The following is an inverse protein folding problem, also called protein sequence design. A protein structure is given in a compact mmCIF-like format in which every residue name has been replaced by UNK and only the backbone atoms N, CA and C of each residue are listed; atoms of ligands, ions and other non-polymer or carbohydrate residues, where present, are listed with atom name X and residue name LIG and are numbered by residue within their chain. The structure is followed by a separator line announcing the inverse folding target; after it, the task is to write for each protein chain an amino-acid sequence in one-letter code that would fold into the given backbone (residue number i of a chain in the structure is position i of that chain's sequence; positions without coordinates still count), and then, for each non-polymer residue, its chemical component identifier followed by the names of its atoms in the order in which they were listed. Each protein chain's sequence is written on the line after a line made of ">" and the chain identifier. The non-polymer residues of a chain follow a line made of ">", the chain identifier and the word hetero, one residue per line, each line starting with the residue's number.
data_IF_238347575610
#
_entry.id   IF_238347575610
#
_cell.length_a   1.000
_cell.length_b   1.000
_cell.length_c   1.000
_cell.angle_alpha   90.00
_cell.angle_beta   90.00
_cell.angle_gamma   90.00
#
_symmetry.space_group_name_H-M   'P 1'
#
loop_
_entity.id
_entity.type
_entity.pdbx_description
1 polymer ?
#
# COMPACT_ATOMS: atom_id res chain seq x y z
N UNK A 1 18.62 -14.47 4.93
CA UNK A 1 18.94 -12.64 4.52
C UNK A 1 18.04 -11.75 3.93
N UNK A 2 17.94 -10.26 4.58
CA UNK A 2 16.98 -9.62 3.87
C UNK A 2 17.72 -9.56 2.71
N UNK A 3 16.56 -9.31 1.58
CA UNK A 3 16.98 -8.86 0.16
C UNK A 3 16.36 -7.66 0.08
N UNK A 4 15.86 -6.93 0.83
CA UNK A 4 14.85 -5.61 0.74
C UNK A 4 14.76 -5.08 1.84
N UNK A 5 15.10 -3.96 1.88
CA UNK A 5 15.29 -2.91 3.29
C UNK A 5 14.21 -1.47 2.73
N UNK A 6 13.47 -1.26 3.89
CA UNK A 6 12.66 -0.14 3.61
C UNK A 6 12.73 0.81 4.73
N UNK A 7 13.03 1.89 4.46
CA UNK A 7 12.97 3.08 5.57
C UNK A 7 11.96 4.36 4.98
N UNK A 8 11.55 4.88 6.16
CA UNK A 8 10.39 5.73 5.94
C UNK A 8 10.74 6.75 6.59
N UNK A 9 10.27 8.29 5.92
CA UNK A 9 9.82 9.55 6.83
C UNK A 9 9.06 10.21 6.33
N UNK A 10 8.69 11.11 7.05
CA UNK A 10 7.78 12.42 6.18
C UNK A 10 8.60 14.22 5.95
N UNK A 11 8.77 14.26 4.69
CA UNK A 11 9.41 15.12 4.31
C UNK A 11 8.68 16.17 2.78
N UNK A 12 9.37 17.39 2.83
CA UNK A 12 9.58 18.46 1.36
C UNK A 12 10.41 17.95 0.60
N UNK A 13 10.35 18.74 0.02
CA UNK A 13 11.05 19.13 -1.33
C UNK A 13 12.37 19.35 -0.87
N UNK A 14 12.82 20.49 -0.10
CA UNK A 14 14.54 20.37 0.78
C UNK A 14 14.93 19.33 1.34
N UNK A 15 14.51 18.62 1.90
CA UNK A 15 14.80 17.15 2.53
C UNK A 15 14.45 16.12 1.37
N UNK A 16 13.93 16.53 0.48
CA UNK A 16 13.99 14.87 -0.77
C UNK A 16 15.22 15.28 -1.62
N UNK A 17 15.34 16.81 -2.15
CA UNK A 17 16.70 17.29 -2.79
C UNK A 17 17.67 17.13 -2.31
N UNK A 18 18.28 17.39 -1.27
CA UNK A 18 19.32 16.89 -0.67
C UNK A 18 19.68 15.47 -0.19
N UNK A 19 18.86 14.47 -0.38
CA UNK A 19 19.01 13.17 0.16
C UNK A 19 20.12 12.58 -0.87
N UNK A 20 21.09 11.79 -0.56
CA UNK A 20 22.33 11.36 -0.75
C UNK A 20 22.32 9.54 -0.19
N UNK A 21 22.88 8.82 -1.30
CA UNK A 21 23.07 7.89 -1.08
C UNK A 21 24.44 7.27 -0.77
N UNK A 22 25.12 7.29 0.33
CA UNK A 22 26.51 7.44 0.65
C UNK A 22 27.10 5.93 0.68
N UNK A 23 28.33 5.34 0.11
CA UNK A 23 28.74 4.14 -0.06
C UNK A 23 30.48 4.58 0.40
N UNK A 24 30.19 4.30 2.17
CA UNK A 24 31.62 4.32 1.82
C UNK A 24 32.11 5.90 2.24
N UNK A 25 33.01 6.54 1.17
CA UNK A 25 33.78 7.24 1.28
C UNK A 25 32.53 8.45 0.02
N UNK A 26 32.22 7.63 -0.91
CA UNK A 26 31.78 7.92 -2.21
C UNK A 26 29.82 8.43 -1.76
N UNK A 27 29.71 9.99 -1.74
CA UNK A 27 28.09 9.80 -1.74
C UNK A 27 27.32 10.47 -3.45
N UNK A 28 26.60 9.82 -3.57
CA UNK A 28 25.59 9.65 -4.77
C UNK A 28 24.58 10.53 -4.41
N UNK A 29 24.27 12.36 -5.48
CA UNK A 29 23.16 12.69 -5.45
C UNK A 29 22.26 12.07 -5.95
N UNK A 30 21.00 11.89 -5.46
CA UNK A 30 19.67 11.67 -6.00
C UNK A 30 19.39 12.80 -7.14
N UNK A 31 18.47 11.95 -8.02
CA UNK A 31 17.90 12.97 -9.56
C UNK A 31 17.19 14.17 -8.70
N UNK A 32 17.06 15.23 -9.19
CA UNK A 32 16.52 16.58 -9.20
C UNK A 32 15.11 16.34 -9.15
N UNK A 33 14.34 16.64 -8.42
CA UNK A 33 12.58 15.92 -8.75
C UNK A 33 12.39 17.12 -8.13
N UNK A 34 12.66 18.55 -8.09
CA UNK A 34 11.66 19.66 -7.59
C UNK A 34 11.31 20.82 -8.34
N UNK A 35 11.35 20.20 -10.23
CA UNK A 35 10.03 20.50 -10.66
C UNK A 35 8.44 19.63 -10.79
N UNK A 36 8.71 18.89 -10.18
CA UNK A 36 7.73 17.77 -9.70
C UNK A 36 6.92 17.14 -9.16
N UNK A 37 7.74 17.90 -7.87
CA UNK A 37 7.11 17.44 -6.22
C UNK A 37 6.58 19.19 -5.48
N UNK A 38 5.92 19.61 -4.66
CA UNK A 38 5.62 20.75 -4.30
C UNK A 38 4.89 20.34 -2.99
N UNK A 39 5.15 20.41 -1.82
CA UNK A 39 4.51 20.36 -0.59
C UNK A 39 5.43 19.60 0.01
N UNK A 40 4.77 18.43 1.16
CA UNK A 40 5.06 17.54 2.34
C UNK A 40 4.74 16.03 1.56
N UNK A 41 5.09 15.06 1.99
CA UNK A 41 5.38 14.14 1.68
C UNK A 41 5.53 12.59 2.28
N UNK A 42 4.75 11.44 2.38
CA UNK A 42 5.03 10.48 3.25
C UNK A 42 6.29 9.78 2.21
N UNK A 43 7.56 10.17 2.24
CA UNK A 43 8.61 9.67 1.88
C UNK A 43 9.45 7.72 1.97
N UNK A 44 9.69 7.25 1.14
CA UNK A 44 9.91 5.81 1.29
C UNK A 44 10.87 5.26 0.37
N UNK A 45 11.78 5.39 1.30
CA UNK A 45 13.38 4.75 0.03
C UNK A 45 13.69 3.15 0.32
N UNK A 46 13.22 2.38 -0.88
CA UNK A 46 13.39 1.09 -0.69
C UNK A 46 14.69 1.08 -1.22
N UNK A 47 15.39 -0.21 -0.77
CA UNK A 47 16.78 -0.50 -0.82
C UNK A 47 16.66 -2.11 -1.48
N UNK A 48 16.99 -2.44 -2.84
CA UNK A 48 17.12 -4.05 -3.45
C UNK A 48 18.62 -4.65 -3.24
N UNK A 49 19.10 -5.51 -3.10
CA UNK A 49 19.68 -6.50 -3.88
C UNK A 49 18.60 -7.57 -5.16
N UNK A 50 19.02 -7.19 -6.22
CA UNK A 50 18.47 -7.44 -7.32
C UNK A 50 19.31 -8.91 -8.06
N UNK A 51 18.90 -9.92 -7.76
CA UNK A 51 19.01 -11.69 -8.29
C UNK A 51 18.90 -11.70 -10.02
N UNK A 52 17.44 -11.49 -10.87
CA UNK A 52 17.53 -11.41 -11.59
C UNK A 52 16.45 -10.36 -11.86
N UNK A 53 15.65 -9.55 -11.21
CA UNK A 53 14.53 -8.16 -11.95
C UNK A 53 14.28 -7.40 -10.56
N UNK A 54 14.00 -6.34 -10.77
CA UNK A 54 13.13 -6.10 -9.65
C UNK A 54 12.15 -6.61 -8.57
N UNK A 55 11.31 -6.69 -7.49
CA UNK A 55 10.55 -7.41 -6.93
C UNK A 55 8.78 -6.34 -7.28
N UNK A 56 9.17 -5.18 -6.97
CA UNK A 56 7.96 -4.47 -7.12
C UNK A 56 8.09 -3.97 -9.05
N UNK A 57 6.75 -4.11 -8.99
CA UNK A 57 6.33 -2.94 -10.47
C UNK A 57 6.53 -1.79 -10.16
N UNK A 58 6.36 -1.34 -11.40
CA UNK A 58 6.50 0.60 -10.91
C UNK A 58 4.82 0.92 -11.14
N UNK A 59 3.70 0.03 -11.18
CA UNK A 59 2.64 0.49 -11.10
C UNK A 59 1.82 0.26 -9.67
N UNK A 60 2.96 -0.61 -8.79
CA UNK A 60 2.43 -0.46 -7.45
C UNK A 60 2.87 1.37 -6.64
N UNK A 61 4.57 1.50 -7.21
CA UNK A 61 4.96 1.82 -6.90
C UNK A 61 4.57 4.15 -6.77
N UNK A 62 3.37 4.15 -8.15
CA UNK A 62 2.98 5.30 -8.81
C UNK A 62 3.60 5.25 -9.80
N UNK A 63 3.54 7.09 -10.33
CA UNK A 63 3.85 7.65 -11.72
C UNK A 63 5.70 7.62 -11.59
N UNK A 64 6.05 6.95 -12.16
CA UNK A 64 7.68 6.94 -12.41
C UNK A 64 7.73 8.99 -13.11
N UNK A 65 8.35 9.71 -11.86
CA UNK A 65 8.71 10.77 -12.25
C UNK A 65 10.26 11.06 -12.66
N UNK A 66 11.18 10.25 -12.17
CA UNK A 66 12.58 10.42 -12.09
C UNK A 66 13.25 8.84 -12.41
N UNK A 67 14.47 8.75 -13.22
CA UNK A 67 15.33 7.64 -13.17
C UNK A 67 16.78 8.20 -13.27
N UNK A 68 17.87 7.05 -12.57
CA UNK A 68 18.94 7.63 -13.26
C UNK A 68 19.85 6.42 -12.85
N UNK A 69 20.95 6.25 -13.21
CA UNK A 69 22.05 5.21 -13.24
C UNK A 69 23.27 6.13 -11.96
N UNK A 70 23.45 5.72 -10.80
CA UNK A 70 24.69 6.21 -10.03
C UNK A 70 25.87 5.51 -10.70
N UNK A 71 26.12 4.60 -10.99
CA UNK A 71 27.92 4.00 -11.48
C UNK A 71 27.67 2.80 -10.64
N UNK A 72 29.01 1.96 -10.90
CA UNK A 72 28.90 0.55 -10.74
C UNK A 72 30.38 0.93 -9.51
N UNK A 73 29.93 -0.16 -8.49
CA UNK A 73 30.61 0.25 -6.93
C UNK A 73 30.93 -1.22 -6.63
N UNK A 74 32.09 -1.20 -5.86
CA UNK A 74 32.58 -2.91 -5.45
C UNK A 74 32.33 -2.65 -3.95
N UNK A 75 30.95 -3.69 -3.32
CA UNK A 75 30.58 -3.73 -1.76
C UNK A 75 31.64 -4.71 -1.18
N UNK A 76 31.70 -4.74 0.21
CA UNK A 76 31.70 -6.06 0.94
C UNK A 76 31.43 -5.87 2.07
N UNK A 77 31.70 -6.92 3.11
CA UNK A 77 31.07 -6.81 4.18
C UNK A 77 31.55 -5.93 5.52
N UNK A 78 32.42 -4.99 4.87
CA UNK A 78 32.96 -4.21 5.73
C UNK A 78 32.79 -2.44 5.13
N UNK A 79 31.92 -2.50 3.88
CA UNK A 79 31.34 -1.18 3.37
C UNK A 79 30.44 -0.92 4.07
N UNK A 80 30.01 0.70 4.27
CA UNK A 80 29.22 1.50 5.15
C UNK A 80 28.26 1.92 3.91
N UNK A 81 26.54 1.55 4.02
CA UNK A 81 25.70 1.96 3.17
C UNK A 81 25.06 2.64 3.67
N UNK A 82 24.91 3.99 3.53
CA UNK A 82 23.80 4.93 4.39
C UNK A 82 22.98 6.18 3.43
N UNK A 83 22.12 6.27 3.76
CA UNK A 83 21.13 7.51 3.42
C UNK A 83 21.19 8.32 4.18
N UNK A 84 21.30 9.89 3.78
CA UNK A 84 21.64 10.61 4.41
C UNK A 84 20.56 11.95 3.80
N UNK A 85 20.54 13.63 4.52
CA UNK A 85 20.27 14.53 3.51
C UNK A 85 21.14 15.41 4.05
N UNK A 86 21.63 16.31 3.49
CA UNK A 86 22.35 17.50 3.61
C UNK A 86 21.86 18.68 4.42
N UNK A 87 21.88 18.84 5.13
CA UNK A 87 20.95 20.10 5.98
C UNK A 87 19.68 20.16 6.17
N UNK A 88 18.99 19.16 5.92
CA UNK A 88 17.64 18.81 6.40
C UNK A 88 16.97 18.06 7.54
N UNK A 89 17.90 17.62 8.54
CA UNK A 89 17.81 17.30 10.13
C UNK A 89 17.04 15.95 10.10
N UNK A 90 17.51 15.01 9.32
CA UNK A 90 16.59 13.76 8.59
C UNK A 90 18.25 13.44 9.36
N UNK A 91 18.04 12.05 10.56
CA UNK A 91 19.14 11.40 10.93
C UNK A 91 19.52 10.59 9.90
N UNK A 92 20.70 10.14 10.15
CA UNK A 92 21.85 9.58 9.04
C UNK A 92 21.10 7.76 9.24
N UNK A 93 20.74 7.41 8.58
CA UNK A 93 20.51 5.81 8.46
C UNK A 93 21.30 4.98 7.40
N UNK A 94 22.02 4.15 8.91
CA UNK A 94 22.59 3.07 8.15
C UNK A 94 21.67 1.85 7.66
N UNK A 95 22.07 1.57 6.46
CA UNK A 95 21.08 0.70 5.72
C UNK A 95 21.86 -0.68 5.65
N UNK A 96 21.68 -1.77 6.97
CA UNK A 96 22.52 -2.53 7.54
C UNK A 96 22.19 -4.06 5.99
N UNK A 97 22.90 -3.64 4.98
CA UNK A 97 21.99 -4.44 3.51
C UNK A 97 23.54 -5.44 3.21
N UNK A 98 23.39 -6.82 3.10
CA UNK A 98 24.46 -7.71 3.19
C UNK A 98 24.68 -8.05 1.48
N UNK A 99 25.66 -7.32 1.27
CA UNK A 99 26.28 -7.09 -0.49
C UNK A 99 27.48 -7.77 -0.11
N UNK A 100 28.39 -8.60 -1.06
CA UNK A 100 29.11 -8.95 -1.66
C UNK A 100 29.34 -8.79 -2.89
N UNK A 101 30.11 -7.90 -3.42
CA UNK A 101 30.54 -8.11 -5.12
C UNK A 101 30.65 -6.56 -5.95
N UNK A 102 30.76 -7.01 -6.94
CA UNK A 102 30.51 -5.64 -7.88
C UNK A 102 28.93 -5.13 -8.68
N UNK A 103 28.35 -4.04 -7.95
CA UNK A 103 27.26 -3.73 -8.29
C UNK A 103 27.09 -2.65 -9.06
N UNK A 104 26.01 -2.54 -9.99
CA UNK A 104 25.20 -1.51 -10.48
C UNK A 104 24.15 -1.36 -9.68
N UNK A 105 24.54 0.41 -9.55
CA UNK A 105 23.50 1.05 -8.56
C UNK A 105 22.74 2.04 -9.72
N UNK A 106 21.17 1.56 -9.31
CA UNK A 106 20.25 2.70 -10.50
C UNK A 106 19.25 2.94 -8.84
N UNK A 107 18.81 4.30 -9.47
CA UNK A 107 17.49 4.70 -8.82
C UNK A 107 16.25 5.38 -9.46
N UNK A 108 14.98 4.63 -8.81
CA UNK A 108 13.81 5.17 -9.69
C UNK A 108 12.91 6.04 -8.55
N UNK A 109 12.46 6.94 -9.12
CA UNK A 109 11.84 7.91 -8.27
C UNK A 109 10.06 8.36 -8.89
N UNK A 110 9.26 7.05 -7.79
CA UNK A 110 8.08 7.30 -8.08
C UNK A 110 6.84 9.03 -7.19
N UNK A 111 5.79 9.32 -7.89
CA UNK A 111 5.23 9.93 -7.02
C UNK A 111 3.84 9.26 -7.43
N UNK A 112 2.98 8.95 -6.22
CA UNK A 112 1.44 8.79 -5.81
C UNK A 112 1.04 9.71 -4.98
N UNK A 113 -0.34 9.14 -5.49
CA UNK A 113 -1.47 10.35 -5.36
C UNK A 113 -2.67 9.54 -4.98
N UNK A 114 -3.64 9.92 -4.12
CA UNK A 114 -4.91 8.88 -3.81
C UNK A 114 -5.76 9.46 -5.37
N UNK A 115 -6.85 8.75 -5.69
CA UNK A 115 -7.92 8.93 -6.80
C UNK A 115 -8.52 10.00 -6.66
N UNK A 116 -8.87 9.90 -5.25
CA UNK A 116 -9.71 11.17 -5.04
C UNK A 116 -9.30 11.89 -3.75
N UNK A 117 -9.61 13.08 -3.55
CA UNK A 117 -9.17 13.39 -2.26
C UNK A 117 -9.98 14.23 -1.49
N UNK A 118 -10.85 13.78 -0.16
CA UNK A 118 -11.51 14.22 0.91
C UNK A 118 -11.59 15.28 1.18
N UNK A 119 -11.89 16.83 1.56
CA UNK A 119 -11.88 17.79 1.85
C UNK A 119 -11.58 17.57 3.33
N UNK A 120 -12.51 16.85 4.11
CA UNK A 120 -11.77 16.48 5.64
C UNK A 120 -10.57 15.69 6.02
N UNK A 121 -9.78 15.66 4.77
CA UNK A 121 -8.34 15.09 4.77
C UNK A 121 -7.50 15.98 4.73
N UNK A 122 -7.36 17.42 4.29
CA UNK A 122 -6.52 17.97 4.50
C UNK A 122 -6.48 19.26 5.35
N UNK A 123 -7.48 18.82 6.96
CA UNK A 123 -7.31 19.36 7.79
C UNK A 123 -6.01 18.51 8.37
N UNK A 124 -5.87 17.43 8.18
CA UNK A 124 -4.84 16.67 8.92
C UNK A 124 -3.28 17.10 8.93
N UNK A 125 -2.33 17.16 9.94
CA UNK A 125 -1.12 17.81 9.74
C UNK A 125 -0.38 16.13 9.28
N UNK A 126 -0.95 15.70 8.25
CA UNK A 126 0.22 14.48 8.05
C UNK A 126 -0.03 14.57 6.12
N UNK A 127 1.27 14.40 5.51
CA UNK A 127 0.81 14.08 4.12
C UNK A 127 0.21 13.17 3.74
N UNK A 128 -0.52 13.61 2.57
CA UNK A 128 -1.39 12.69 1.40
C UNK A 128 -0.71 11.91 0.38
N UNK A 129 0.51 12.34 0.02
CA UNK A 129 0.46 12.06 -1.27
C UNK A 129 2.05 11.42 -0.90
N UNK A 130 2.31 10.34 -1.54
CA UNK A 130 3.52 9.36 -1.31
C UNK A 130 4.85 9.33 -2.62
N UNK A 131 6.20 9.37 -1.76
CA UNK A 131 7.05 9.13 -2.46
C UNK A 131 7.89 8.24 -2.03
N UNK A 132 8.01 7.35 -3.11
CA UNK A 132 8.83 6.48 -3.44
C UNK A 132 10.38 6.72 -4.43
N UNK A 133 11.29 6.24 -3.19
CA UNK A 133 12.74 6.31 -3.76
C UNK A 133 13.10 4.74 -3.86
N UNK A 134 13.37 4.18 -5.22
CA UNK A 134 14.00 2.30 -5.00
C UNK A 134 15.09 2.67 -6.05
N UNK A 135 16.04 2.73 -4.40
CA UNK A 135 17.49 1.70 -4.84
C UNK A 135 17.54 0.41 -5.36
N UNK A 136 17.99 0.47 -6.50
CA UNK A 136 18.58 -0.89 -6.62
C UNK A 136 19.77 -1.22 -6.92
N UNK A 137 20.23 -2.35 -6.28
CA UNK A 137 22.22 -3.00 -6.80
C UNK A 137 21.77 -4.33 -7.45
N UNK A 138 22.30 -4.31 -8.94
CA UNK A 138 22.34 -5.28 -9.64
C UNK A 138 23.59 -5.75 -10.01
N UNK A 139 24.10 -6.77 -9.91
CA UNK A 139 25.49 -7.45 -10.46
C UNK A 139 25.28 -7.69 -12.11
N UNK A 140 24.41 -7.58 -12.72
CA UNK A 140 24.23 -7.29 -13.99
C UNK A 140 23.65 -6.05 -14.60
N UNK A 141 23.12 -5.65 -15.39
CA UNK A 141 22.69 -4.54 -16.49
C UNK A 141 20.78 -5.64 -16.02
N UNK A 142 20.52 -4.51 -15.85
CA UNK A 142 19.01 -4.78 -15.75
C UNK A 142 17.78 -5.36 -16.88
N UNK A 143 17.48 -6.07 -17.12
CA UNK A 143 16.30 -6.05 -18.06
C UNK A 143 15.15 -5.30 -17.94
N UNK A 144 15.05 -4.67 -18.35
CA UNK A 144 13.69 -3.52 -17.82
C UNK A 144 12.28 -4.01 -17.90
N UNK A 145 12.21 -5.56 -18.64
CA UNK A 145 11.04 -6.09 -19.27
C UNK A 145 10.03 -7.16 -17.82
N UNK A 146 11.14 -7.61 -17.18
CA UNK A 146 10.50 -8.87 -16.22
C UNK A 146 10.16 -8.50 -15.12
N UNK A 147 8.73 -8.64 -14.30
CA UNK A 147 8.33 -8.06 -12.88
C UNK A 147 8.06 -9.66 -12.51
N UNK A 148 8.97 -9.98 -11.13
CA UNK A 148 8.67 -11.41 -10.20
C UNK A 148 7.50 -11.09 -9.44
N UNK A 149 6.46 -10.19 -9.12
CA UNK A 149 5.18 -10.23 -8.48
C UNK A 149 4.23 -9.61 -9.23
N UNK A 150 2.94 -10.28 -9.27
CA UNK A 150 1.79 -9.75 -10.02
C UNK A 150 1.40 -8.94 -8.47
N UNK A 151 1.16 -8.01 -8.33
CA UNK A 151 0.45 -7.15 -7.27
C UNK A 151 -0.60 -5.93 -7.87
N UNK A 152 -1.49 -6.08 -7.32
CA UNK A 152 -2.35 -5.22 -7.75
C UNK A 152 -2.38 -3.82 -6.61
N UNK A 153 -2.46 -2.43 -6.76
CA UNK A 153 -2.68 -1.39 -5.93
C UNK A 153 -3.73 -0.50 -5.82
N UNK A 154 -4.64 -0.82 -5.26
CA UNK A 154 -5.48 0.82 -5.33
C UNK A 154 -4.91 1.98 -4.43
N UNK A 155 -5.02 2.89 -4.43
CA UNK A 155 -4.69 4.27 -3.34
C UNK A 155 -5.98 5.27 -3.78
N UNK A 156 -6.48 5.24 -2.62
CA UNK A 156 -7.91 6.39 -2.42
C UNK A 156 -7.71 6.66 -1.19
N UNK A 157 -8.84 8.07 -0.84
CA UNK A 157 -9.29 8.41 0.34
C UNK A 157 -10.82 8.16 0.92
N UNK A 158 -10.55 7.69 1.99
CA UNK A 158 -11.65 6.86 2.67
C UNK A 158 -12.33 8.05 3.84
N UNK A 159 -13.39 7.86 4.25
CA UNK A 159 -14.14 8.67 5.52
C UNK A 159 -13.74 7.50 6.99
N UNK A 160 -14.56 7.73 7.63
CA UNK A 160 -15.00 7.06 8.93
C UNK A 160 -15.26 5.44 8.57
N UNK A 161 -16.47 5.69 7.44
CA UNK A 161 -17.24 4.31 7.17
C UNK A 161 -15.73 3.39 6.30
N UNK A 162 -14.84 3.90 5.77
CA UNK A 162 -14.24 3.19 5.63
C UNK A 162 -14.33 2.69 4.33
N UNK A 163 -14.24 1.28 3.85
CA UNK A 163 -14.54 1.02 2.62
C UNK A 163 -15.23 -0.88 2.30
N UNK A 164 -15.82 -1.59 1.59
CA UNK A 164 -16.20 -2.39 1.28
C UNK A 164 -15.37 -3.22 0.18
N UNK A 165 -14.92 -4.14 -0.12
CA UNK A 165 -15.09 -5.39 -1.22
C UNK A 165 -15.92 -5.89 -1.46
N UNK A 166 -16.78 -6.58 -2.58
CA UNK A 166 -17.59 -7.05 -2.48
C UNK A 166 -17.97 -7.61 -3.93
N UNK A 167 -18.77 -8.53 -4.27
CA UNK A 167 -18.97 -9.37 -5.63
C UNK A 167 -20.37 -8.56 -5.41
N UNK A 168 -19.90 -7.44 -6.31
CA UNK A 168 -20.81 -6.41 -6.16
C UNK A 168 -21.98 -7.05 -7.19
N UNK A 169 -22.02 -7.66 -8.12
CA UNK A 169 -23.28 -8.67 -9.06
C UNK A 169 -24.07 -9.31 -7.93
N UNK A 170 -23.50 -10.53 -7.26
CA UNK A 170 -23.94 -10.89 -5.99
C UNK A 170 -24.60 -9.93 -5.39
N UNK A 171 -24.63 -9.10 -4.40
CA UNK A 171 -24.62 -8.24 -3.91
C UNK A 171 -25.93 -7.49 -4.50
N UNK A 172 -25.84 -6.85 -5.64
CA UNK A 172 -27.14 -6.26 -6.20
C UNK A 172 -28.66 -7.47 -6.31
N UNK A 173 -27.94 -8.70 -6.71
CA UNK A 173 -29.26 -9.89 -6.53
C UNK A 173 -29.83 -9.90 -5.28
N UNK A 174 -29.05 -9.98 -4.26
CA UNK A 174 -29.15 -10.84 -2.72
C UNK A 174 -29.92 -8.64 -2.57
N UNK A 175 -29.86 -7.73 -2.80
CA UNK A 175 -30.89 -6.64 -1.83
C UNK A 175 -32.14 -6.05 -3.03
N UNK A 176 -31.71 -6.44 -4.21
CA UNK A 176 -33.20 -6.72 -4.96
C UNK A 176 -33.99 -7.58 -5.01
N UNK A 177 -33.93 -9.04 -4.37
CA UNK A 177 -34.22 -9.84 -4.01
C UNK A 177 -35.22 -9.42 -2.67
N UNK A 178 -34.38 -8.85 -1.94
CA UNK A 178 -35.03 -8.49 -0.75
C UNK A 178 -35.38 -7.15 -0.64
N UNK A 179 -35.52 -6.36 -1.16
CA UNK A 179 -35.86 -4.95 -1.33
C UNK A 179 -36.40 -3.90 -2.65
N UNK A 180 -36.40 -5.09 -3.52
CA UNK A 180 -37.11 -4.47 -4.87
C UNK A 180 -36.06 -3.26 -5.39
N UNK A 181 -36.06 -2.89 -6.00
CA UNK A 181 -35.59 -1.11 -6.25
C UNK A 181 -35.55 -0.15 -5.64
N UNK A 182 -35.96 -0.26 -4.53
CA UNK A 182 -36.18 1.03 -3.52
C UNK A 182 -34.59 1.04 -3.09
N UNK A 183 -35.11 3.05 -3.48
CA UNK A 183 -33.83 3.47 -2.52
C UNK A 183 -33.32 3.31 -0.95
N UNK A 184 -32.14 2.64 -0.35
CA UNK A 184 -31.42 2.71 0.37
C UNK A 184 -30.58 3.33 1.03
N UNK A 185 -30.78 3.30 1.99
CA UNK A 185 -29.10 3.99 3.07
C UNK A 185 -28.90 2.43 3.98
N UNK A 186 -27.65 2.04 2.84
CA UNK A 186 -27.55 0.87 3.65
C UNK A 186 -26.31 0.34 4.73
N UNK A 187 -25.54 2.10 5.03
CA UNK A 187 -25.25 1.89 6.62
C UNK A 187 -26.20 1.72 7.55
N UNK A 188 -27.30 2.24 6.97
CA UNK A 188 -28.87 2.29 8.35
C UNK A 188 -29.34 0.75 8.17
N UNK A 189 -28.96 0.08 6.66
CA UNK A 189 -29.74 -1.18 6.72
C UNK A 189 -28.86 -2.42 7.45
N UNK A 190 -27.45 -1.94 7.30
CA UNK A 190 -26.05 -2.96 7.62
C UNK A 190 -26.54 -2.83 9.21
N UNK A 191 -26.62 -1.84 9.99
CA UNK A 191 -26.93 -1.60 11.50
C UNK A 191 -27.99 -2.12 12.05
N UNK A 192 -29.36 -1.96 11.16
CA UNK A 192 -30.45 -2.38 12.00
C UNK A 192 -31.04 -3.62 11.06
N UNK A 193 -30.53 -4.39 10.12
CA UNK A 193 -31.05 -5.87 10.00
C UNK A 193 -30.25 -6.75 9.59
N UNK A 194 -30.75 -7.77 9.17
CA UNK A 194 -29.91 -9.30 9.13
C UNK A 194 -29.41 -9.27 7.46
N UNK A 195 -29.44 -7.99 6.71
CA UNK A 195 -29.00 -7.69 5.49
C UNK A 195 -27.18 -7.95 5.45
N UNK A 196 -26.55 -7.20 6.25
CA UNK A 196 -25.07 -7.90 6.38
C UNK A 196 -24.66 -9.44 6.73
N UNK A 197 -25.68 -9.54 7.71
CA UNK A 197 -25.07 -11.40 7.82
C UNK A 197 -25.76 -12.24 7.22
N UNK A 198 -26.77 -12.05 5.93
CA UNK A 198 -26.93 -12.79 4.43
C UNK A 198 -25.66 -12.52 3.86
N UNK A 199 -24.97 -11.37 3.49
CA UNK A 199 -23.74 -11.10 3.00
C UNK A 199 -22.72 -11.63 3.37
N UNK A 200 -22.66 -11.91 4.28
CA UNK A 200 -21.41 -12.62 5.18
C UNK A 200 -21.62 -14.32 4.76
N UNK A 201 -22.89 -14.23 5.27
CA UNK A 201 -23.36 -16.17 4.91
C UNK A 201 -23.33 -16.46 3.39
N UNK A 202 -23.18 -15.40 2.24
CA UNK A 202 -23.26 -15.52 1.21
C UNK A 202 -21.64 -15.64 0.88
N UNK A 203 -20.88 -15.13 1.62
CA UNK A 203 -19.18 -15.63 1.85
C UNK A 203 -18.74 -14.43 0.17
N UNK A 204 -19.55 -13.22 0.13
CA UNK A 204 -19.31 -11.85 -1.14
C UNK A 204 -18.87 -10.60 -0.63
N UNK A 205 -18.46 -10.65 0.83
CA UNK A 205 -18.34 -9.36 1.23
C UNK A 205 -17.26 -9.29 2.03
N UNK A 206 -16.42 -8.43 2.04
CA UNK A 206 -15.60 -8.06 3.41
C UNK A 206 -15.54 -6.42 3.53
N UNK A 207 -15.28 -5.70 4.89
CA UNK A 207 -15.67 -4.90 5.61
C UNK A 207 -14.69 -3.87 6.37
N UNK A 208 -14.71 -2.72 6.00
CA UNK A 208 -13.59 -1.94 7.11
C UNK A 208 -14.73 -0.76 7.49
N UNK A 209 -14.70 -0.64 8.78
CA UNK A 209 -15.28 0.84 9.09
C UNK A 209 -15.09 1.35 10.23
N UNK A 210 -14.99 2.88 10.87
CA UNK A 210 -14.54 3.04 12.10
C UNK A 210 -13.34 3.20 11.97
N UNK A 211 -12.58 3.29 10.41
CA UNK A 211 -10.92 3.35 10.09
C UNK A 211 -10.85 5.49 10.49
N UNK A 212 -10.12 5.91 10.82
CA UNK A 212 -9.26 7.31 10.44
C UNK A 212 -9.86 7.71 9.22
N UNK A 213 -10.48 8.85 9.07
CA UNK A 213 -10.44 9.51 7.57
C UNK A 213 -9.11 9.89 7.05
N UNK A 214 -8.74 9.20 6.09
CA UNK A 214 -7.56 9.56 5.49
C UNK A 214 -7.29 8.71 4.48
N UNK A 215 -6.12 8.70 3.36
CA UNK A 215 -5.80 8.15 2.20
C UNK A 215 -5.16 6.82 2.55
N UNK A 216 -5.20 5.46 1.64
CA UNK A 216 -4.68 4.34 1.76
C UNK A 216 -4.72 3.73 0.79
N UNK A 217 -3.26 2.99 0.76
CA UNK A 217 -3.22 2.37 -0.60
C UNK A 217 -3.40 0.69 0.16
N UNK A 218 -3.98 0.01 -1.04
CA UNK A 218 -4.48 -1.08 -0.27
C UNK A 218 -4.00 -2.02 -1.81
N UNK A 219 -2.92 -3.06 -1.45
CA UNK A 219 -2.24 -3.84 -2.20
C UNK A 219 -3.05 -5.37 -2.03
N UNK A 220 -2.84 -6.41 -2.84
CA UNK A 220 -3.07 -7.76 -2.92
C UNK A 220 -1.52 -7.69 -4.24
N UNK A 221 -1.21 -8.98 -3.54
CA UNK A 221 -0.31 -9.85 -4.01
C UNK A 221 -0.23 -11.19 -3.64
N UNK A 222 0.36 -12.00 -4.54
CA UNK A 222 0.49 -13.35 -4.61
C UNK A 222 1.73 -13.80 -3.86
N UNK A 223 2.50 -13.18 -3.41
CA UNK A 223 3.57 -13.42 -2.15
C UNK A 223 3.63 -12.25 -1.22
N UNK A 224 2.87 -12.60 -0.47
CA UNK A 224 2.76 -11.88 0.95
C UNK A 224 4.19 -11.45 1.75
N UNK A 225 5.16 -12.23 1.82
CA UNK A 225 6.69 -12.26 2.02
C UNK A 225 7.61 -10.98 1.28
N UNK A 226 6.91 -11.18 0.06
CA UNK A 226 8.11 -10.43 -1.29
C UNK A 226 7.32 -8.59 -1.10
N UNK A 227 6.09 -8.42 -0.55
CA UNK A 227 5.58 -6.86 -0.64
C UNK A 227 5.53 -6.95 1.04
N UNK A 228 5.95 -7.27 1.87
CA UNK A 228 5.83 -7.13 3.26
C UNK A 228 7.02 -5.92 3.54
N UNK A 229 8.48 -5.98 2.86
CA UNK A 229 8.98 -4.95 3.00
C UNK A 229 8.54 -3.82 2.67
N UNK A 230 7.41 -3.24 1.61
CA UNK A 230 6.89 -2.42 1.25
C UNK A 230 6.31 -1.57 2.50
N UNK A 231 5.43 -2.73 2.91
CA UNK A 231 4.27 -2.24 4.09
C UNK A 231 4.92 -2.27 5.32
N UNK A 232 5.86 -2.60 5.90
CA UNK A 232 6.33 -2.57 7.22
C UNK A 232 5.42 -3.64 8.06
N UNK A 233 5.28 -3.04 9.43
CA UNK A 233 4.81 -4.14 10.49
C UNK A 233 3.38 -4.38 10.22
N UNK A 234 2.21 -5.51 10.68
CA UNK A 234 1.52 -6.06 10.47
C UNK A 234 0.59 -5.30 11.89
N UNK A 235 -0.27 -4.25 11.42
CA UNK A 235 -1.40 -4.32 12.93
C UNK A 235 -1.82 -5.10 13.53
N UNK A 236 -1.91 -4.78 15.07
CA UNK A 236 -2.23 -5.87 15.51
C UNK A 236 -3.79 -6.51 15.69
N UNK A 237 -4.31 -5.99 14.65
CA UNK A 237 -6.19 -5.92 14.49
C UNK A 237 -6.12 -6.64 12.87
N UNK A 238 -6.42 -7.71 11.93
CA UNK A 238 -7.08 -7.43 10.82
C UNK A 238 -8.29 -8.04 11.09
N UNK A 239 -8.79 -7.87 9.66
CA UNK A 239 -9.90 -8.17 9.18
C UNK A 239 -9.86 -10.06 8.36
N UNK A 240 -10.78 -11.18 8.74
CA UNK A 240 -10.59 -11.94 8.37
C UNK A 240 -12.49 -12.59 7.77
N UNK A 241 -12.39 -12.73 6.69
CA UNK A 241 -13.81 -13.20 5.84
C UNK A 241 -13.49 -14.87 5.30
N UNK A 242 -15.00 -15.32 5.28
CA UNK A 242 -14.95 -16.35 4.54
C UNK A 242 -15.63 -15.62 2.90
N UNK A 243 -14.69 -15.89 1.72
CA UNK A 243 -15.08 -15.21 0.48
C UNK A 243 -14.64 -16.62 -0.40
N UNK A 244 -16.45 -17.14 -1.37
CA UNK A 244 -16.48 -17.98 -2.13
C UNK A 244 -14.72 -18.15 -2.77
N UNK A 245 -14.35 -19.17 -3.25
CA UNK A 245 -13.21 -19.44 -3.79
C UNK A 245 -13.00 -19.01 -5.38
N UNK A 246 -14.34 -19.06 -6.58
CA UNK A 246 -14.66 -18.95 -7.66
C UNK A 246 -14.46 -17.18 -7.48
N UNK A 247 -14.90 -16.43 -6.46
CA UNK A 247 -14.65 -14.73 -6.61
C UNK A 247 -12.85 -14.84 -6.44
N UNK A 248 -12.56 -14.33 -7.85
CA UNK A 248 -11.34 -13.65 -7.82
C UNK A 248 -11.07 -12.21 -7.36
N UNK A 249 -12.09 -11.92 -7.61
CA UNK A 249 -12.06 -10.16 -7.67
C UNK A 249 -12.88 -9.52 -7.22
N UNK A 250 -12.61 -8.55 -6.33
CA UNK A 250 -13.90 -7.83 -5.98
C UNK A 250 -14.02 -6.93 -6.10
N UNK A 251 -14.99 -5.79 -5.82
CA UNK A 251 -15.54 -4.21 -6.46
C UNK A 251 -15.14 -3.61 -4.97
N UNK A 252 -13.87 -2.82 -5.15
CA UNK A 252 -13.90 -1.86 -3.97
C UNK A 252 -14.71 -0.56 -4.05
N UNK A 253 -14.99 -0.04 -3.18
CA UNK A 253 -16.38 0.67 -3.01
C UNK A 253 -16.12 1.66 -1.28
N UNK A 254 -16.29 2.82 -1.70
CA UNK A 254 -15.78 3.65 -0.22
C UNK A 254 -17.33 3.72 0.44
N UNK A 255 -16.89 3.58 1.79
CA UNK A 255 -18.35 2.97 2.58
C UNK A 255 -19.35 4.31 2.81
N UNK A 256 -18.94 5.79 2.49
CA UNK A 256 -19.61 6.37 2.15
C UNK A 256 -20.61 7.02 0.63
N UNK A 257 -20.47 5.72 -0.12
CA UNK A 257 -21.51 5.55 -1.27
C UNK A 257 -22.37 4.85 -1.08
N UNK A 258 -22.37 3.95 -0.49
CA UNK A 258 -23.24 3.02 0.51
C UNK A 258 -24.59 3.72 0.72
N UNK A 259 -24.54 4.94 1.30
CA UNK A 259 -25.89 5.77 1.92
C UNK A 259 -26.99 5.86 0.29
N UNK A 260 -26.58 5.45 -1.50
CA UNK A 260 -27.03 5.95 -2.01
C UNK A 260 -27.01 4.50 -2.96
N UNK A 261 -28.38 3.52 -2.28
CA UNK A 261 -28.60 2.70 -2.84
C UNK A 261 -29.57 2.95 -4.11
N UNK A 262 -29.45 2.38 -4.98
CA UNK A 262 -28.62 1.88 -6.20
C UNK A 262 -27.81 2.44 -6.59
N UNK A 263 -28.14 4.38 -6.90
CA UNK A 263 -27.42 5.02 -7.32
C UNK A 263 -25.91 4.43 -7.66
N UNK A 264 -24.79 4.19 -6.81
CA UNK A 264 -23.59 3.45 -7.04
C UNK A 264 -23.33 2.51 -7.95
N UNK A 265 -24.43 1.17 -7.95
CA UNK A 265 -24.10 0.38 -9.13
C UNK A 265 -23.89 1.04 -10.26
N UNK A 266 -24.41 1.67 -10.77
CA UNK A 266 -24.45 2.53 -12.01
C UNK A 266 -22.64 2.49 -12.23
N UNK A 267 -21.86 3.04 -11.30
CA UNK A 267 -20.87 3.42 -11.28
C UNK A 267 -19.64 2.29 -11.85
N UNK A 268 -18.89 2.72 -12.72
CA UNK A 268 -17.71 1.64 -12.67
C UNK A 268 -16.46 1.45 -11.60
N UNK A 269 -16.67 0.43 -10.47
CA UNK A 269 -15.67 0.27 -9.29
C UNK A 269 -14.57 0.00 -9.99
N UNK A 270 -13.21 -0.09 -9.01
CA UNK A 270 -12.23 -0.46 -9.41
C UNK A 270 -12.59 -1.74 -8.44
N UNK A 271 -12.08 -2.87 -9.53
CA UNK A 271 -11.93 -4.32 -8.76
C UNK A 271 -10.29 -4.02 -8.80
N UNK A 272 -9.94 -4.76 -7.77
CA UNK A 272 -8.68 -5.06 -6.71
C UNK A 272 -8.75 -7.11 -6.90
N UNK A 273 -7.90 -7.72 -7.65
CA UNK A 273 -7.65 -8.93 -7.32
C UNK A 273 -7.83 -9.77 -5.84
N UNK A 274 -8.03 -10.68 -5.47
CA UNK A 274 -7.70 -11.45 -4.02
C UNK A 274 -7.24 -12.83 -4.74
N UNK A 275 -5.86 -12.27 -4.30
CA UNK A 275 -4.70 -13.69 -4.33
C UNK A 275 -4.88 -14.46 -3.48
N UNK A 276 -3.77 -15.54 -4.12
CA UNK A 276 -3.69 -16.52 -2.83
C UNK A 276 -4.83 -18.14 -3.18
N UNK A 277 -4.46 -19.13 -1.90
CA UNK A 277 -5.63 -20.15 -2.35
C UNK A 277 -6.53 -19.81 -0.99
N UNK A 278 -7.47 -20.86 -0.93
CA UNK A 278 -8.85 -21.22 0.07
C UNK A 278 -9.67 -20.09 -0.05
N UNK A 279 -10.31 -20.07 1.25
CA UNK A 279 -11.74 -19.58 1.19
C UNK A 279 -11.66 -18.27 2.36
N UNK A 280 -10.32 -18.09 3.29
CA UNK A 280 -10.38 -17.15 4.16
C UNK A 280 -9.43 -16.09 3.24
N UNK A 281 -10.01 -15.41 3.14
CA UNK A 281 -10.01 -13.77 2.76
C UNK A 281 -9.17 -12.72 3.94
N UNK A 282 -8.06 -12.16 4.17
CA UNK A 282 -7.73 -11.47 5.35
C UNK A 282 -7.65 -10.36 4.82
N UNK A 283 -8.02 -8.83 5.62
CA UNK A 283 -7.29 -7.41 4.88
C UNK A 283 -6.58 -6.97 6.26
N UNK A 284 -5.62 -6.96 6.45
CA UNK A 284 -4.83 -7.15 7.15
C UNK A 284 -4.12 -5.26 6.81
N UNK A 285 -4.10 -4.40 7.96
CA UNK A 285 -3.72 -3.06 8.22
C UNK A 285 -2.12 -3.42 8.41
N UNK A 286 -1.50 -2.43 7.84
CA UNK A 286 0.21 -2.43 8.12
C UNK A 286 0.55 -0.92 8.19
N UNK A 287 1.62 -0.61 8.76
CA UNK A 287 2.27 0.65 9.35
C UNK A 287 4.03 0.24 9.36
N UNK A 288 4.01 1.63 8.29
CA UNK A 288 5.34 1.82 8.16
C UNK A 288 5.85 2.97 8.76
N UNK A 289 6.68 2.84 9.54
CA UNK A 289 7.29 4.02 10.42
C UNK A 289 8.41 4.28 9.95
N UNK A 290 8.71 5.87 10.84
CA UNK A 290 10.06 6.03 10.45
C UNK A 290 11.22 5.53 11.99
N UNK A 291 12.37 6.22 12.17
CA UNK A 291 13.43 5.17 13.00
C UNK A 291 12.79 5.89 14.24
N UNK A 292 11.96 6.77 14.73
CA UNK A 292 11.35 7.14 15.88
C UNK A 292 10.35 6.53 16.32
N UNK A 293 10.09 5.71 15.27
CA UNK A 293 8.76 4.96 15.47
C UNK A 293 7.28 5.52 15.14
N UNK A 294 7.27 6.88 14.50
CA UNK A 294 6.32 7.59 14.31
C UNK A 294 5.96 6.90 13.03
N UNK A 295 4.31 6.70 13.00
CA UNK A 295 3.61 6.10 11.52
C UNK A 295 3.51 7.49 10.69
N UNK A 296 4.57 6.79 9.21
CA UNK A 296 4.59 7.72 8.23
C UNK A 296 3.29 6.66 7.00
N UNK A 297 3.43 5.98 7.03
CA UNK A 297 2.40 5.17 6.20
C UNK A 297 1.61 4.15 6.53
N UNK A 298 0.23 4.10 6.35
CA UNK A 298 -0.55 3.33 6.73
C UNK A 298 -1.00 2.25 5.06
N UNK A 299 -1.14 1.17 5.44
CA UNK A 299 -1.60 0.72 4.10
C UNK A 299 -2.17 -0.83 4.19
N UNK A 300 -3.19 -1.47 3.38
CA UNK A 300 -3.88 -2.47 3.37
C UNK A 300 -3.33 -3.56 2.79
N UNK A 301 -3.30 -4.72 3.38
CA UNK A 301 -2.79 -6.13 2.41
C UNK A 301 -4.36 -6.66 2.23
N UNK A 302 -4.69 -7.45 1.24
CA UNK A 302 -5.60 -8.52 0.72
C UNK A 302 -5.18 -9.44 0.45
N UNK A 303 -5.46 -10.63 0.47
CA UNK A 303 -4.66 -12.23 0.42
C UNK A 303 -5.90 -13.11 0.99
N UNK A 304 -5.99 -14.21 0.27
CA UNK A 304 -6.27 -15.64 0.57
C UNK A 304 -4.88 -16.29 1.27
N UNK A 305 -5.95 -17.29 2.28
CA UNK A 305 -5.37 -18.17 2.78
C UNK A 305 -6.08 -19.58 2.91
N UNK A 306 -5.61 -20.89 3.05
CA UNK A 306 -6.21 -21.95 3.36
C UNK A 306 -6.42 -22.07 4.82
N UNK A 307 -7.44 -22.81 5.61
CA UNK A 307 -8.09 -22.96 7.07
C UNK A 307 -9.95 -22.56 7.48
N UNK A 308 -9.82 -22.88 8.89
CA UNK A 308 -10.99 -22.99 9.23
C UNK A 308 -11.17 -21.22 9.85
N UNK A 309 -12.24 -20.45 9.57
CA UNK A 309 -12.51 -19.67 10.60
C UNK A 309 -13.59 -19.72 11.35
N UNK A 310 -14.50 -19.65 13.23
CA UNK A 310 -15.85 -19.71 13.00
C UNK A 310 -16.49 -18.83 12.42
N UNK A 311 -16.27 -17.59 12.42
CA UNK A 311 -17.09 -16.39 11.67
C UNK A 311 -16.31 -15.64 10.69
N UNK A 312 -17.14 -14.97 9.75
CA UNK A 312 -16.06 -13.36 9.66
C UNK A 312 -16.17 -12.63 10.00
N UNK A 313 -14.86 -11.84 10.72
CA UNK A 313 -14.67 -11.01 11.63
C UNK A 313 -14.13 -9.56 10.67
N UNK A 314 -15.39 -8.66 10.61
CA UNK A 314 -15.11 -7.55 10.09
C UNK A 314 -13.72 -6.97 10.77
N UNK A 315 -13.01 -5.51 10.18
CA UNK A 315 -12.35 -4.96 10.62
C UNK A 315 -12.76 -3.70 11.28
N UNK A 316 -13.28 -3.27 12.42
CA UNK A 316 -13.86 -2.21 12.76
C UNK A 316 -13.38 -1.34 14.01
N UNK A 317 -13.22 -0.28 13.76
CA UNK A 317 -12.83 0.97 14.87
C UNK A 317 -11.11 0.61 15.46
N UNK A 318 -10.42 1.06 14.30
CA UNK A 318 -9.34 0.57 14.36
C UNK A 318 -9.05 2.02 14.03
N UNK A 319 -7.51 2.66 15.00
CA UNK A 319 -6.69 3.94 14.85
C UNK A 319 -5.69 3.33 13.79
N UNK A 320 -5.12 3.81 12.86
CA UNK A 320 -4.00 3.26 12.30
C UNK A 320 -2.99 4.57 12.06
N UNK A 321 -3.44 5.73 12.38
CA UNK A 321 -2.69 6.65 12.54
C UNK A 321 -1.88 7.09 13.84
N UNK A 322 -2.24 6.80 15.15
CA UNK A 322 -1.59 7.35 16.29
C UNK A 322 -1.66 6.12 17.11
N UNK A 323 -1.04 5.15 16.72
CA UNK A 323 -0.23 4.16 17.54
C UNK A 323 0.94 4.47 18.37
#
# INVERSE_FOLDING_TARGET
>A
MERIKTIAFRGGNDLIANLQLCIDRISYTIPDVMNRISGQYNVRCVFEKVENQLTFSDSILGELINQTYLGKVYINDKSDIRLLSSNSGLSEHKIDFSLHGEFNIGVKIFKDKPVHTLPAIDVLPIPVEIITIYFYFSEMKLNENLVYSISDKYFDSYNYLGFILVDLAKMEEIITRKYGNRKLDLIDEFSNTELIDELFSQEIIMITWGIHPYSYPIYSSENIDSIRPLLGREYRQEGRFYIKEDIRELSLIPGYELRKWPEFTQKEWTKISLNGKGKIAHLTPYILEDSEFETVLVSFLIHRSEGCLKESIPLLNVNLLYE
#
